data_IF_217871835761
#
_entry.id   IF_217871835761
#
_cell.length_a   1.000
_cell.length_b   1.000
_cell.length_c   1.000
_cell.angle_alpha   90.00
_cell.angle_beta   90.00
_cell.angle_gamma   90.00
#
_symmetry.space_group_name_H-M   'P 1'
#
loop_
_entity.id
_entity.type
_entity.pdbx_description
1 polymer ?
#
# COMPACT_ATOMS: atom_id res chain seq x y z
N UNK A 1 -47.99 59.94 37.85
CA UNK A 1 -46.69 59.49 38.40
C UNK A 1 -46.91 57.86 37.94
N UNK A 2 -47.71 57.21 38.29
CA UNK A 2 -48.20 55.80 38.09
C UNK A 2 -47.80 55.18 36.47
N UNK A 3 -48.21 56.22 35.37
CA UNK A 3 -48.24 55.98 34.16
C UNK A 3 -47.71 55.37 33.11
N UNK A 4 -46.00 56.82 33.59
CA UNK A 4 -44.87 56.70 33.43
C UNK A 4 -44.44 55.30 33.76
N UNK A 5 -44.21 55.21 35.14
CA UNK A 5 -43.40 53.83 35.51
C UNK A 5 -43.80 52.52 34.69
N UNK A 6 -45.31 52.21 34.41
CA UNK A 6 -45.79 51.50 33.64
C UNK A 6 -45.16 51.22 32.52
N UNK A 7 -44.91 52.59 31.39
CA UNK A 7 -44.32 52.78 30.35
C UNK A 7 -43.02 52.21 30.18
N UNK A 8 -42.09 52.35 31.61
CA UNK A 8 -41.05 52.70 31.37
C UNK A 8 -40.21 50.61 31.96
N UNK A 9 -41.32 50.01 32.69
CA UNK A 9 -41.34 48.74 32.98
C UNK A 9 -41.29 47.47 31.16
N UNK A 10 -42.81 48.05 30.72
CA UNK A 10 -42.80 47.74 29.46
C UNK A 10 -42.01 47.65 28.32
N UNK A 11 -41.42 48.78 28.54
CA UNK A 11 -40.22 49.54 27.42
C UNK A 11 -39.00 48.20 27.94
N UNK A 12 -38.20 48.52 28.78
CA UNK A 12 -37.18 47.26 29.32
C UNK A 12 -37.66 45.81 29.30
N UNK A 13 -39.01 45.40 29.14
CA UNK A 13 -39.70 44.09 29.17
C UNK A 13 -39.33 43.83 27.62
N UNK A 14 -39.52 45.01 26.62
CA UNK A 14 -39.66 44.80 25.23
C UNK A 14 -38.13 45.07 24.36
N UNK A 15 -36.99 45.56 25.18
CA UNK A 15 -35.83 45.66 24.76
C UNK A 15 -34.70 44.46 25.19
N UNK A 16 -35.39 43.67 26.77
CA UNK A 16 -35.00 42.45 26.97
C UNK A 16 -35.56 41.23 25.94
N UNK A 17 -36.88 41.21 25.67
CA UNK A 17 -37.61 40.00 24.64
C UNK A 17 -37.23 40.07 23.29
N UNK A 18 -36.28 41.64 23.04
CA UNK A 18 -35.88 41.42 21.88
C UNK A 18 -34.40 41.33 21.87
N UNK A 19 -33.98 41.00 22.91
CA UNK A 19 -32.38 40.67 22.79
C UNK A 19 -32.20 39.46 23.12
N UNK A 20 -32.81 38.46 23.75
CA UNK A 20 -33.20 37.09 24.06
C UNK A 20 -34.00 36.48 22.89
N UNK A 21 -34.74 36.68 22.06
CA UNK A 21 -35.51 36.78 20.70
C UNK A 21 -34.08 36.85 19.39
N UNK A 22 -32.96 37.68 19.57
CA UNK A 22 -32.24 37.73 18.74
C UNK A 22 -30.94 37.34 19.27
N UNK A 23 -30.69 37.04 20.49
CA UNK A 23 -29.91 35.55 20.92
C UNK A 23 -29.89 34.63 20.80
N UNK A 24 -31.46 34.04 20.85
CA UNK A 24 -31.52 32.42 20.37
C UNK A 24 -31.94 32.65 19.10
N UNK A 25 -32.28 32.98 17.78
CA UNK A 25 -32.17 33.13 16.63
C UNK A 25 -30.58 32.81 16.59
N UNK A 26 -29.65 33.57 17.11
CA UNK A 26 -28.19 33.74 17.14
C UNK A 26 -27.28 32.67 17.65
N UNK A 27 -28.06 31.67 17.95
CA UNK A 27 -27.35 30.74 18.69
C UNK A 27 -27.96 29.41 17.63
N UNK A 28 -29.82 29.52 17.15
CA UNK A 28 -30.67 28.72 16.61
C UNK A 28 -29.12 28.29 15.33
N UNK A 29 -28.85 29.56 14.73
CA UNK A 29 -28.10 29.52 13.62
C UNK A 29 -26.49 29.62 13.60
N UNK A 30 -26.08 29.48 15.02
CA UNK A 30 -24.95 28.98 15.16
C UNK A 30 -24.51 27.58 15.49
N UNK A 31 -25.56 26.85 16.08
CA UNK A 31 -26.33 25.79 16.03
C UNK A 31 -26.05 25.17 14.83
N UNK A 32 -27.11 25.68 13.95
CA UNK A 32 -27.07 24.94 12.69
C UNK A 32 -25.83 24.97 11.37
N UNK A 33 -25.08 26.32 11.99
CA UNK A 33 -23.34 25.90 10.82
C UNK A 33 -22.42 25.02 11.73
N UNK A 34 -23.04 24.89 13.26
CA UNK A 34 -21.90 23.75 13.94
C UNK A 34 -22.24 22.53 13.32
N UNK A 35 -23.75 22.18 13.25
CA UNK A 35 -24.37 21.04 12.68
C UNK A 35 -23.66 20.12 11.61
N UNK A 36 -24.25 21.62 10.84
CA UNK A 36 -23.83 21.35 9.03
C UNK A 36 -22.27 21.56 9.06
N UNK A 37 -21.06 21.95 9.98
CA UNK A 37 -20.00 21.82 9.83
C UNK A 37 -19.67 20.28 10.32
N UNK A 38 -20.64 19.79 11.56
CA UNK A 38 -20.62 18.68 12.04
C UNK A 38 -20.80 17.43 11.12
N UNK A 39 -21.70 17.49 10.15
CA UNK A 39 -21.98 16.66 8.98
C UNK A 39 -21.03 16.42 7.97
N UNK A 40 -20.45 17.85 7.77
CA UNK A 40 -19.30 18.23 6.86
C UNK A 40 -18.01 17.56 7.07
N UNK A 41 -17.49 17.23 8.21
CA UNK A 41 -16.66 16.22 9.03
C UNK A 41 -16.57 15.14 8.91
N UNK A 42 -17.67 14.40 8.60
CA UNK A 42 -18.09 13.01 8.47
C UNK A 42 -17.96 12.34 7.39
N UNK A 43 -17.78 13.31 6.39
CA UNK A 43 -17.58 12.55 4.82
C UNK A 43 -16.16 12.99 4.78
N UNK A 44 -15.63 11.95 5.10
CA UNK A 44 -14.32 11.35 4.06
C UNK A 44 -13.75 10.13 5.26
N UNK A 45 -14.56 8.57 5.26
CA UNK A 45 -14.17 7.68 4.95
C UNK A 45 -14.38 7.33 3.95
N UNK A 46 -13.88 7.29 2.32
CA UNK A 46 -14.31 7.12 0.96
C UNK A 46 -13.87 5.85 1.09
N UNK A 47 -15.23 5.00 0.88
CA UNK A 47 -14.67 3.50 0.30
C UNK A 47 -13.98 3.53 -0.98
N UNK A 48 -13.18 4.23 -1.38
CA UNK A 48 -12.27 3.69 -2.29
C UNK A 48 -12.11 2.23 -2.49
N UNK A 49 -12.16 1.69 -3.53
CA UNK A 49 -11.42 0.24 -4.17
C UNK A 49 -10.36 0.42 -4.43
N UNK A 50 -9.77 -0.58 -3.58
CA UNK A 50 -8.28 -1.11 -3.51
C UNK A 50 -8.04 -1.74 -5.06
N UNK A 51 -6.95 -1.04 -5.99
CA UNK A 51 -6.43 -1.44 -6.95
C UNK A 51 -5.55 -2.93 -6.65
N UNK A 52 -5.01 -3.07 -5.84
CA UNK A 52 -4.46 -4.41 -4.95
C UNK A 52 -4.02 -4.52 -4.11
N UNK A 53 -3.19 -5.97 -3.51
CA UNK A 53 -2.90 -5.68 -2.18
C UNK A 53 -1.20 -5.99 -2.26
N UNK A 54 -0.78 -5.67 -1.31
CA UNK A 54 0.74 -5.56 -0.78
C UNK A 54 1.23 -6.30 0.63
N UNK A 55 2.07 -7.22 0.50
CA UNK A 55 3.05 -7.73 1.94
C UNK A 55 4.30 -7.18 1.61
N UNK A 56 4.82 -7.01 2.77
CA UNK A 56 6.48 -6.58 2.72
C UNK A 56 6.65 -7.54 3.86
N UNK A 57 8.07 -7.91 3.73
CA UNK A 57 8.49 -8.89 4.77
C UNK A 57 10.20 -7.60 5.40
N UNK A 58 10.44 -7.56 6.39
CA UNK A 58 11.87 -6.76 6.20
C UNK A 58 12.60 -6.82 7.96
N UNK A 59 13.91 -6.91 7.50
CA UNK A 59 14.40 -8.08 8.68
C UNK A 59 15.03 -6.56 9.11
N UNK A 60 15.32 -6.24 10.39
CA UNK A 60 16.58 -5.14 10.72
C UNK A 60 17.49 -6.06 11.39
N UNK A 61 18.61 -5.74 10.98
CA UNK A 61 20.08 -5.96 11.91
C UNK A 61 20.47 -4.47 12.61
N UNK A 62 20.48 -5.09 13.81
CA UNK A 62 21.33 -3.60 14.35
C UNK A 62 22.34 -2.35 13.85
N UNK A 63 21.82 -1.31 14.07
CA UNK A 63 22.81 0.04 13.80
C UNK A 63 23.40 0.59 13.09
N UNK A 64 22.68 1.74 12.09
CA UNK A 64 23.04 2.95 11.68
C UNK A 64 23.21 2.59 10.34
N UNK A 65 22.54 3.27 9.35
CA UNK A 65 23.25 3.82 7.84
C UNK A 65 23.68 2.38 6.61
N UNK A 66 22.54 1.97 6.53
CA UNK A 66 22.74 0.89 5.63
C UNK A 66 21.80 0.45 5.50
N UNK A 67 20.70 0.49 3.90
CA UNK A 67 19.52 0.17 4.01
C UNK A 67 18.92 -1.16 4.52
N UNK A 68 18.22 -1.82 5.45
CA UNK A 68 17.27 -2.83 5.39
C UNK A 68 16.51 -3.08 4.19
N UNK A 69 17.15 -3.85 3.28
CA UNK A 69 16.73 -4.70 2.05
C UNK A 69 15.17 -4.96 2.29
N UNK A 70 14.39 -4.56 2.26
CA UNK A 70 12.67 -5.75 2.42
C UNK A 70 12.50 -6.06 1.23
N UNK A 71 11.95 -7.50 1.24
CA UNK A 71 10.96 -7.98 -0.11
C UNK A 71 9.69 -7.48 0.24
N UNK A 72 8.82 -7.19 -1.11
CA UNK A 72 7.40 -7.98 -0.90
C UNK A 72 6.70 -8.17 -2.00
N UNK A 73 6.09 -8.55 -2.06
CA UNK A 73 4.76 -8.69 -3.33
C UNK A 73 3.49 -8.15 -3.55
N UNK A 74 3.25 -7.55 -4.63
CA UNK A 74 2.16 -6.68 -5.15
C UNK A 74 1.01 -7.95 -5.95
N UNK A 75 0.30 -7.89 -5.52
CA UNK A 75 -0.67 -9.04 -6.16
C UNK A 75 -1.39 -7.95 -7.26
N UNK A 76 -1.46 -7.29 -8.45
CA UNK A 76 -2.16 -6.49 -9.22
C UNK A 76 -2.82 -7.20 -10.45
N UNK A 77 -4.18 -7.08 -10.65
CA UNK A 77 -4.74 -7.64 -12.14
C UNK A 77 -4.60 -9.36 -11.70
N UNK A 78 -4.92 -9.88 -10.79
CA UNK A 78 -4.34 -11.25 -10.22
C UNK A 78 -3.10 -11.85 -11.17
N UNK A 79 -1.91 -10.86 -11.32
CA UNK A 79 -0.35 -10.88 -11.36
C UNK A 79 0.23 -10.61 -10.17
N UNK A 80 1.41 -11.40 -9.94
CA UNK A 80 1.92 -11.32 -8.17
C UNK A 80 3.58 -10.47 -9.17
N UNK A 81 3.91 -9.25 -8.58
CA UNK A 81 4.70 -7.98 -8.81
C UNK A 81 5.99 -8.33 -7.41
N UNK A 82 6.79 -8.82 -7.71
CA UNK A 82 7.42 -8.69 -6.66
C UNK A 82 8.68 -7.37 -6.34
N UNK A 83 9.38 -7.08 -5.53
CA UNK A 83 9.66 -5.61 -5.08
C UNK A 83 10.76 -5.86 -4.03
N UNK A 84 11.92 -4.95 -4.29
CA UNK A 84 12.55 -4.66 -2.54
C UNK A 84 12.32 -3.46 -2.12
N UNK A 85 12.62 -2.75 -1.16
CA UNK A 85 11.82 -2.00 -0.12
C UNK A 85 13.86 -1.67 -0.01
N UNK A 86 13.92 -0.47 -0.34
CA UNK A 86 15.18 -0.02 0.81
C UNK A 86 14.59 1.63 0.61
N UNK A 87 15.30 2.50 1.95
CA UNK A 87 15.15 3.75 2.80
C UNK A 87 15.53 4.11 3.91
N UNK A 88 15.81 5.17 4.37
CA UNK A 88 16.27 6.13 5.37
C UNK A 88 15.52 5.98 6.58
N UNK A 89 16.22 5.13 7.68
CA UNK A 89 15.74 4.84 8.90
C UNK A 89 16.28 5.50 9.72
N UNK A 90 15.57 6.66 10.23
CA UNK A 90 16.01 7.81 11.03
C UNK A 90 16.59 6.76 12.82
N UNK A 91 17.10 6.26 13.34
CA UNK A 91 17.26 6.04 14.37
C UNK A 91 16.59 4.79 14.89
N UNK A 92 17.53 3.76 14.80
CA UNK A 92 16.91 2.42 15.89
C UNK A 92 17.73 1.14 16.77
N UNK A 93 17.74 1.14 17.79
CA UNK A 93 18.83 0.23 18.15
C UNK A 93 17.88 -1.35 18.18
N UNK A 94 18.31 -2.11 17.89
CA UNK A 94 17.88 -3.46 18.64
C UNK A 94 18.00 -4.48 16.64
N UNK A 95 16.97 -5.62 17.29
CA UNK A 95 16.82 -6.44 16.20
C UNK A 95 15.26 -6.85 16.08
N UNK A 96 14.82 -6.65 14.74
CA UNK A 96 13.12 -6.77 14.55
C UNK A 96 12.95 -7.08 13.02
N UNK A 97 11.71 -7.93 13.34
CA UNK A 97 11.44 -8.37 12.10
C UNK A 97 9.90 -7.66 11.64
N UNK A 98 9.68 -7.08 10.89
CA UNK A 98 8.59 -5.98 10.22
C UNK A 98 8.32 -6.89 9.43
N UNK A 99 6.69 -6.78 9.54
CA UNK A 99 5.74 -7.08 8.33
C UNK A 99 4.92 -6.60 8.63
N UNK A 100 4.38 -6.12 7.02
CA UNK A 100 3.36 -5.07 6.76
C UNK A 100 2.45 -5.56 5.74
N UNK A 101 1.11 -5.81 5.79
CA UNK A 101 -0.03 -6.23 5.06
C UNK A 101 -0.95 -4.81 4.68
N UNK A 102 -0.95 -4.79 3.66
CA UNK A 102 -2.41 -3.67 3.36
C UNK A 102 -2.68 -3.33 2.10
N UNK A 103 -3.36 -2.23 1.52
CA UNK A 103 -4.38 -2.47 -0.04
C UNK A 103 -3.05 -0.91 -0.42
N UNK A 104 -3.08 -1.10 -2.02
CA UNK A 104 -2.65 -0.41 -2.89
C UNK A 104 -3.96 0.00 -3.70
N UNK A 105 -3.79 1.39 -3.39
CA UNK A 105 -5.09 2.05 -4.24
C UNK A 105 -4.26 3.23 -5.44
N UNK A 106 -5.39 3.59 -6.15
CA UNK A 106 -5.11 4.88 -7.47
C UNK A 106 -3.88 4.20 -8.31
N UNK A 107 -3.65 2.89 -8.35
CA UNK A 107 -3.02 2.07 -8.93
C UNK A 107 -3.69 1.95 -10.26
N UNK A 108 -2.74 2.61 -11.43
CA UNK A 108 -3.74 2.11 -12.91
C UNK A 108 -2.76 1.63 -13.63
N UNK A 109 -1.39 1.85 -13.99
CA UNK A 109 -0.18 1.29 -14.46
C UNK A 109 0.68 0.46 -13.52
N UNK A 110 1.46 -0.16 -13.57
CA UNK A 110 2.19 -1.42 -12.75
C UNK A 110 4.04 0.14 -12.88
N UNK A 111 4.31 0.44 -14.02
CA UNK A 111 4.97 1.65 -14.09
C UNK A 111 5.11 2.79 -13.13
N UNK A 112 3.35 2.91 -12.17
CA UNK A 112 3.26 3.95 -11.21
C UNK A 112 3.37 3.86 -9.74
N UNK A 113 4.25 1.99 -9.93
CA UNK A 113 4.18 1.57 -8.49
C UNK A 113 5.71 1.81 -7.81
N UNK A 114 6.67 1.54 -8.60
CA UNK A 114 7.90 2.30 -7.99
C UNK A 114 8.14 3.50 -7.71
N UNK A 115 8.94 3.95 -6.98
CA UNK A 115 9.40 5.32 -6.15
C UNK A 115 9.91 5.32 -5.01
N UNK A 116 9.37 6.87 -4.87
CA UNK A 116 9.76 7.30 -3.43
C UNK A 116 8.49 7.17 -2.83
N UNK A 117 8.41 6.62 -1.86
CA UNK A 117 6.84 6.85 -0.54
C UNK A 117 6.98 7.28 0.48
N UNK A 118 6.42 8.34 0.72
CA UNK A 118 6.74 9.29 2.16
C UNK A 118 4.92 9.05 3.24
N UNK A 119 5.17 9.35 4.38
CA UNK A 119 4.42 9.39 5.21
C UNK A 119 3.63 10.65 4.98
N UNK A 120 2.82 10.53 4.87
CA UNK A 120 1.58 11.84 4.60
C UNK A 120 0.79 12.46 6.49
N UNK A 121 0.15 13.27 6.12
CA UNK A 121 -0.52 13.88 7.40
C UNK A 121 -1.60 12.85 8.06
N UNK A 122 -1.73 11.56 7.76
CA UNK A 122 -2.74 10.74 7.84
C UNK A 122 -2.24 9.28 8.83
N UNK A 123 -1.05 9.52 9.70
CA UNK A 123 -0.88 8.81 10.58
C UNK A 123 0.37 8.18 11.00
N UNK A 124 0.91 8.64 12.16
CA UNK A 124 2.05 7.38 13.03
C UNK A 124 1.36 7.08 14.00
N UNK A 125 1.40 5.81 14.45
CA UNK A 125 0.98 4.86 15.75
C UNK A 125 2.39 4.62 16.10
N UNK A 126 2.76 5.70 16.86
CA UNK A 126 4.16 5.26 17.87
C UNK A 126 3.83 4.66 19.03
N UNK A 127 4.42 3.39 19.69
CA UNK A 127 4.42 2.95 20.24
C UNK A 127 2.97 1.76 20.26
N UNK A 128 4.24 0.19 20.69
CA UNK A 128 4.02 -0.83 20.84
C UNK A 128 3.35 -2.36 19.87
N UNK A 129 3.92 -1.82 18.56
CA UNK A 129 4.25 -3.46 18.13
C UNK A 129 2.95 -3.29 17.37
N UNK A 130 2.17 -2.61 16.72
CA UNK A 130 1.07 -2.37 15.55
C UNK A 130 0.90 -0.94 15.36
N UNK A 131 0.97 -0.67 13.95
CA UNK A 131 1.12 0.75 13.72
C UNK A 131 0.24 0.30 12.24
N UNK A 132 -0.72 1.51 11.57
CA UNK A 132 -1.34 1.72 10.76
C UNK A 132 -0.19 2.91 9.90
N UNK A 133 0.36 2.47 8.49
CA UNK A 133 1.13 3.56 8.12
C UNK A 133 -0.11 3.71 6.38
N UNK A 134 0.08 5.01 6.24
CA UNK A 134 -0.62 5.71 5.04
C UNK A 134 0.62 5.83 4.34
N UNK A 135 1.04 5.91 3.32
CA UNK A 135 2.27 6.11 2.68
C UNK A 135 1.79 6.77 0.89
N UNK A 136 2.55 7.65 0.33
CA UNK A 136 1.94 8.17 -0.88
C UNK A 136 3.48 8.34 -1.61
N UNK A 137 3.56 7.92 -2.73
CA UNK A 137 4.85 8.58 -3.87
C UNK A 137 4.39 9.72 -4.68
N UNK A 138 4.80 9.96 -5.66
CA UNK A 138 5.18 10.90 -7.07
C UNK A 138 4.30 11.15 -7.45
N UNK A 139 4.01 9.71 -8.24
CA UNK A 139 2.66 8.99 -8.74
C UNK A 139 0.98 8.70 -8.58
N UNK A 140 1.18 9.53 -7.14
CA UNK A 140 -0.43 9.48 -5.99
C UNK A 140 -1.08 8.27 -5.89
N UNK A 141 -0.22 7.22 -6.77
CA UNK A 141 -0.22 5.93 -5.22
C UNK A 141 -0.42 5.65 -3.85
N UNK A 142 -1.00 5.36 -3.32
CA UNK A 142 -0.91 5.28 -1.61
C UNK A 142 -1.09 4.02 -1.50
N UNK A 143 -0.88 3.68 -0.43
CA UNK A 143 -0.25 2.31 0.45
C UNK A 143 -0.41 2.71 1.77
N UNK A 144 -1.84 1.37 2.17
CA UNK A 144 -2.81 1.61 3.51
C UNK A 144 -2.38 0.46 3.98
N UNK A 145 -1.09 0.80 4.98
CA UNK A 145 -0.26 -0.81 5.51
C UNK A 145 -0.81 -0.84 6.85
N UNK A 146 -0.86 -2.06 7.82
CA UNK A 146 -1.10 -2.16 8.68
C UNK A 146 0.83 -3.15 9.16
N UNK A 147 0.96 -2.33 10.07
CA UNK A 147 2.37 -3.19 10.37
C UNK A 147 2.65 -4.18 11.99
N UNK A 148 2.92 -5.17 11.63
CA UNK A 148 3.74 -5.81 12.83
C UNK A 148 5.17 -6.03 13.74
N UNK A 149 5.85 -5.37 14.67
CA UNK A 149 7.27 -6.01 14.98
C UNK A 149 7.27 -6.71 16.12
N UNK A 150 8.04 -7.67 15.74
CA UNK A 150 8.64 -8.67 16.30
C UNK A 150 10.33 -8.28 16.94
N UNK A 151 10.30 -8.22 17.93
CA UNK A 151 11.50 -7.98 18.35
C UNK A 151 11.54 -6.83 19.14
N UNK A 152 12.88 -6.78 19.70
CA UNK A 152 13.27 -5.37 20.75
C UNK A 152 14.25 -4.31 19.67
N UNK A 153 13.17 -3.44 19.15
CA UNK A 153 13.39 -2.28 18.37
C UNK A 153 12.99 -0.62 18.91
N UNK A 154 13.84 -0.03 19.56
CA UNK A 154 13.53 1.37 19.35
C UNK A 154 13.08 1.86 17.94
N UNK A 155 12.30 2.23 17.89
CA UNK A 155 12.16 2.79 16.67
C UNK A 155 11.74 4.25 16.82
N UNK A 156 13.04 4.88 16.34
CA UNK A 156 12.55 6.18 15.78
C UNK A 156 12.06 6.72 14.62
N UNK A 157 11.08 7.58 13.78
CA UNK A 157 9.99 7.47 12.32
C UNK A 157 10.88 7.09 11.30
N UNK A 158 9.76 6.52 10.39
CA UNK A 158 9.64 6.60 8.89
C UNK A 158 9.68 7.80 8.25
N UNK A 159 10.84 7.88 7.71
CA UNK A 159 10.63 9.49 6.79
C UNK A 159 9.67 8.79 5.56
N UNK A 160 10.43 7.59 5.19
CA UNK A 160 9.98 7.68 3.89
C UNK A 160 10.62 5.92 3.10
N UNK A 161 10.33 5.58 2.47
CA UNK A 161 10.45 4.09 1.93
C UNK A 161 10.41 4.20 0.32
N UNK A 162 11.85 3.60 -0.52
CA UNK A 162 11.91 3.48 -1.71
C UNK A 162 11.44 1.84 -2.44
N UNK A 163 10.72 1.73 -3.10
CA UNK A 163 10.06 0.49 -3.68
C UNK A 163 10.58 0.42 -5.24
N UNK A 164 11.77 -0.56 -5.30
CA UNK A 164 11.48 -0.86 -6.77
C UNK A 164 10.85 -1.93 -6.92
N UNK A 165 10.33 -2.06 -8.07
CA UNK A 165 10.23 -3.90 -8.82
C UNK A 165 11.12 -4.38 -8.94
N UNK A 166 11.32 -6.06 -8.78
CA UNK A 166 12.27 -6.38 -9.32
C UNK A 166 11.88 -6.76 -10.70
N UNK A 167 13.32 -6.77 -11.23
CA UNK A 167 12.73 -7.24 -12.60
C UNK A 167 12.20 -8.64 -13.06
N UNK A 168 11.31 -8.85 -13.69
CA UNK A 168 10.64 -10.09 -14.37
C UNK A 168 12.11 -11.00 -14.34
N UNK A 169 12.71 -11.20 -13.71
CA UNK A 169 13.79 -12.50 -13.69
C UNK A 169 14.51 -13.07 -11.90
N UNK A 170 13.98 -14.29 -12.00
CA UNK A 170 14.40 -14.83 -10.99
C UNK A 170 13.76 -14.71 -9.84
N UNK A 171 12.64 -15.59 -9.14
CA UNK A 171 12.26 -16.32 -7.99
C UNK A 171 13.88 -16.81 -7.56
N UNK A 172 13.83 -16.31 -6.24
CA UNK A 172 15.17 -16.55 -5.52
C UNK A 172 14.45 -18.43 -5.07
N UNK A 173 14.78 -19.38 -5.36
CA UNK A 173 14.58 -21.02 -4.97
C UNK A 173 15.04 -20.94 -3.75
N UNK A 174 15.32 -21.13 -2.46
CA UNK A 174 15.71 -21.48 -1.26
C UNK A 174 16.82 -22.44 -1.77
N UNK A 175 17.97 -22.09 -1.93
CA UNK A 175 19.03 -23.03 -2.33
C UNK A 175 18.90 -24.72 -1.91
N UNK A 176 18.75 -25.09 -2.96
CA UNK A 176 19.22 -26.58 -3.56
C UNK A 176 20.22 -26.39 -4.75
N UNK A 177 21.61 -26.27 -4.58
CA UNK A 177 22.35 -25.40 -5.92
C UNK A 177 22.13 -25.99 -7.15
N UNK A 178 22.61 -25.38 -8.11
CA UNK A 178 22.78 -25.51 -9.52
C UNK A 178 23.63 -24.90 -10.09
N UNK A 179 24.90 -25.78 -10.26
CA UNK A 179 25.69 -24.96 -11.04
C UNK A 179 25.48 -24.51 -12.61
N UNK A 180 25.64 -23.73 -13.28
CA UNK A 180 24.96 -23.10 -14.19
C UNK A 180 24.83 -23.94 -15.34
N UNK A 181 24.11 -24.83 -15.68
CA UNK A 181 23.75 -26.05 -16.70
C UNK A 181 23.75 -25.18 -18.47
N UNK A 182 24.75 -25.43 -18.94
CA UNK A 182 24.76 -25.36 -20.03
C UNK A 182 22.86 -25.63 -21.06
N UNK A 183 22.32 -25.20 -21.96
CA UNK A 183 20.61 -24.96 -22.17
C UNK A 183 20.86 -26.42 -22.42
N UNK A 184 19.58 -26.99 -21.68
CA UNK A 184 19.27 -28.86 -21.86
C UNK A 184 18.35 -28.35 -22.80
N UNK A 185 18.26 -29.54 -24.32
CA UNK A 185 17.70 -30.01 -25.70
C UNK A 185 16.74 -30.99 -25.36
N UNK A 186 14.80 -30.48 -25.91
CA UNK A 186 14.70 -31.59 -25.62
C UNK A 186 14.09 -32.20 -27.37
N UNK A 187 14.16 -33.20 -27.25
CA UNK A 187 12.88 -33.80 -28.67
C UNK A 187 11.76 -33.83 -28.09
N UNK A 188 10.67 -33.20 -28.98
CA UNK A 188 9.62 -33.60 -28.80
C UNK A 188 8.92 -34.80 -29.11
N UNK A 189 8.07 -35.51 -27.89
CA UNK A 189 7.99 -37.06 -28.60
C UNK A 189 6.64 -37.17 -28.85
N UNK A 190 5.68 -38.26 -29.63
CA UNK A 190 4.48 -38.65 -29.74
C UNK A 190 3.60 -38.39 -28.51
N UNK A 191 2.51 -37.49 -28.49
CA UNK A 191 1.97 -37.26 -27.40
C UNK A 191 2.51 -36.19 -26.48
N UNK A 192 3.19 -35.35 -26.45
CA UNK A 192 3.67 -33.97 -25.73
C UNK A 192 2.87 -32.83 -25.63
N UNK A 193 2.81 -32.09 -25.08
CA UNK A 193 2.36 -31.02 -24.96
C UNK A 193 3.29 -29.93 -24.44
N UNK A 194 3.32 -28.34 -24.90
CA UNK A 194 4.30 -27.42 -24.26
C UNK A 194 4.09 -27.62 -22.67
N UNK A 195 2.54 -28.13 -22.48
CA UNK A 195 2.65 -27.50 -21.15
C UNK A 195 3.41 -28.60 -20.42
N UNK A 196 2.93 -30.31 -21.00
CA UNK A 196 3.61 -31.08 -19.91
C UNK A 196 5.09 -31.02 -19.95
N UNK A 197 5.80 -30.64 -21.26
CA UNK A 197 7.21 -29.90 -21.59
C UNK A 197 7.78 -29.14 -20.73
N UNK A 198 6.61 -28.12 -20.61
CA UNK A 198 7.31 -27.24 -19.54
C UNK A 198 7.15 -26.94 -17.73
N UNK A 199 5.98 -28.24 -17.74
CA UNK A 199 6.32 -28.53 -16.10
C UNK A 199 7.44 -29.74 -16.14
N UNK A 200 7.75 -30.58 -16.67
CA UNK A 200 9.09 -31.86 -16.59
C UNK A 200 9.97 -30.71 -16.36
N UNK A 201 10.03 -29.63 -17.00
CA UNK A 201 11.49 -29.06 -17.26
C UNK A 201 11.64 -27.75 -16.01
N UNK A 202 10.33 -27.25 -15.47
CA UNK A 202 10.27 -26.37 -14.58
C UNK A 202 10.12 -25.02 -14.91
N UNK A 203 9.78 -24.88 -16.31
CA UNK A 203 9.74 -23.60 -17.01
C UNK A 203 8.04 -23.30 -17.23
N UNK A 204 7.77 -22.36 -17.78
CA UNK A 204 6.44 -21.58 -18.35
C UNK A 204 6.45 -21.98 -19.91
N UNK A 205 5.00 -22.17 -20.15
CA UNK A 205 4.79 -22.26 -21.87
C UNK A 205 4.90 -20.68 -22.51
N UNK A 206 5.05 -19.93 -21.16
CA UNK A 206 5.54 -18.71 -22.56
C UNK A 206 6.79 -18.28 -22.14
N UNK A 207 7.41 -19.07 -21.47
CA UNK A 207 8.85 -19.05 -21.30
C UNK A 207 9.61 -19.78 -22.52
N UNK A 208 8.89 -20.85 -22.64
CA UNK A 208 9.46 -22.33 -23.35
C UNK A 208 9.03 -21.82 -24.89
N UNK A 209 7.69 -20.74 -25.16
CA UNK A 209 7.67 -20.45 -26.26
C UNK A 209 8.54 -19.13 -26.73
N UNK A 210 9.07 -18.28 -25.74
CA UNK A 210 10.02 -17.35 -26.17
C UNK A 210 11.49 -17.39 -26.45
N UNK A 211 11.81 -18.77 -25.82
CA UNK A 211 12.89 -19.19 -26.37
C UNK A 211 13.26 -19.80 -27.45
N UNK A 212 12.22 -20.65 -28.02
CA UNK A 212 12.11 -21.15 -28.69
C UNK A 212 11.47 -20.65 -30.35
N UNK A 213 11.36 -19.54 -29.96
CA UNK A 213 10.53 -18.27 -31.33
C UNK A 213 9.44 -19.23 -31.50
N UNK A 214 8.32 -19.63 -30.77
CA UNK A 214 7.13 -20.14 -31.10
C UNK A 214 5.89 -19.20 -31.18
N UNK A 215 5.26 -19.03 -31.68
CA UNK A 215 4.02 -18.28 -32.16
C UNK A 215 2.43 -18.96 -31.84
N UNK A 216 3.00 -20.10 -32.08
CA UNK A 216 1.26 -21.20 -31.36
C UNK A 216 2.21 -22.25 -30.41
N UNK A 217 1.16 -22.83 -29.91
CA UNK A 217 0.85 -23.75 -28.90
C UNK A 217 1.52 -25.38 -29.96
N UNK A 218 1.36 -24.99 -31.07
CA UNK A 218 1.57 -26.41 -31.68
C UNK A 218 3.20 -26.54 -31.88
N UNK A 219 3.44 -28.03 -31.45
CA UNK A 219 4.69 -28.39 -31.56
C UNK A 219 4.73 -29.79 -32.71
N UNK A 220 5.99 -30.09 -33.02
CA UNK A 220 5.53 -31.45 -34.21
C UNK A 220 7.03 -32.39 -33.61
N UNK A 221 6.53 -33.87 -33.45
CA UNK A 221 7.32 -34.81 -32.95
C UNK A 221 8.88 -34.60 -33.82
N UNK A 222 9.72 -34.82 -32.89
CA UNK A 222 11.51 -34.79 -33.43
C UNK A 222 11.14 -33.25 -33.56
N UNK A 223 10.93 -31.79 -32.69
CA UNK A 223 11.42 -30.79 -32.99
C UNK A 223 12.10 -30.48 -31.64
N UNK A 224 13.27 -30.13 -31.91
CA UNK A 224 14.16 -29.96 -30.35
C UNK A 224 13.47 -28.75 -29.68
N UNK A 225 13.22 -28.58 -28.59
CA UNK A 225 12.98 -27.12 -28.22
C UNK A 225 14.29 -26.75 -26.89
N UNK A 226 14.57 -25.71 -26.98
CA UNK A 226 15.86 -25.46 -25.76
C UNK A 226 14.17 -25.22 -24.17
N UNK A 227 15.40 -25.49 -23.74
CA UNK A 227 14.85 -26.10 -22.31
C UNK A 227 15.71 -25.69 -20.90
N UNK A 228 14.97 -25.14 -19.98
CA UNK A 228 15.80 -24.43 -19.04
C UNK A 228 15.54 -24.87 -17.61
#
# INVERSE_FOLDING_TARGET
>A
MKKSKQIFTALKLLETLFGEALIRQSITRLMVICLVFLIASVASAEGKIPSGTIEIDETQLGFIIGGDIGKGVLHYKGVDFYFKTGGIKVGGMGIAKISAVGEVYDLFDIDQFPGIYVTGDYGIALGGGVGGLVLKNENGVYLRLRSTLEGVALAVGLEGITIKLEDAVEQPVEQGGVQQQAGQTYTVQSGDTLYEIATKFGTTVSELKSTNNLTSDVIRVGQVLYVQ
#
